data_IF_113851270853
#
_entry.id   IF_113851270853
#
_cell.length_a   1.000
_cell.length_b   1.000
_cell.length_c   1.000
_cell.angle_alpha   90.00
_cell.angle_beta   90.00
_cell.angle_gamma   90.00
#
_symmetry.space_group_name_H-M   'P 1'
#
loop_
_entity.id
_entity.type
_entity.pdbx_description
1 polymer ?
#
# COMPACT_ATOMS: atom_id res chain seq x y z
N UNK A 1 7.47 0.77 -22.62
CA UNK A 1 6.30 2.16 -21.98
C UNK A 1 6.09 3.02 -22.99
N UNK A 2 4.60 3.48 -22.57
CA UNK A 2 4.00 3.93 -23.26
C UNK A 2 4.15 5.64 -23.35
N UNK A 3 3.68 6.70 -24.32
CA UNK A 3 3.72 7.83 -23.97
C UNK A 3 3.50 8.19 -23.03
N UNK A 4 2.49 7.99 -22.44
CA UNK A 4 1.42 8.67 -21.48
C UNK A 4 2.32 8.36 -20.09
N UNK A 5 3.21 7.45 -20.14
CA UNK A 5 3.54 6.82 -18.88
C UNK A 5 5.16 7.60 -18.47
N UNK A 6 5.71 7.62 -19.96
CA UNK A 6 6.87 8.15 -19.95
C UNK A 6 6.57 9.74 -19.32
N UNK A 7 5.92 10.29 -20.44
CA UNK A 7 5.31 12.19 -19.52
C UNK A 7 4.93 11.93 -18.35
N UNK A 8 4.24 10.97 -17.88
CA UNK A 8 3.87 11.32 -15.85
C UNK A 8 5.22 10.79 -15.16
N UNK A 9 5.66 10.36 -15.38
CA UNK A 9 6.64 10.02 -14.70
C UNK A 9 8.17 11.02 -14.78
N UNK A 10 8.25 11.75 -16.61
CA UNK A 10 8.77 12.98 -16.01
C UNK A 10 8.57 14.12 -15.40
N UNK A 11 6.78 14.28 -15.58
CA UNK A 11 6.35 15.94 -14.71
C UNK A 11 6.90 15.08 -13.28
N UNK A 12 6.48 13.94 -12.47
CA UNK A 12 6.77 13.97 -11.22
C UNK A 12 8.24 13.65 -10.89
N UNK A 13 9.39 13.28 -11.66
CA UNK A 13 10.82 14.22 -12.01
C UNK A 13 10.80 15.55 -11.94
N UNK A 14 10.10 16.46 -12.37
CA UNK A 14 10.09 17.62 -12.25
C UNK A 14 9.75 18.33 -11.01
N UNK A 15 8.58 17.78 -10.36
CA UNK A 15 8.00 18.09 -8.85
C UNK A 15 9.32 17.56 -8.07
N UNK A 16 9.50 16.26 -8.01
CA UNK A 16 10.64 16.15 -6.83
C UNK A 16 11.94 17.41 -6.90
N UNK A 17 12.74 17.31 -8.42
CA UNK A 17 13.56 17.80 -8.69
C UNK A 17 13.54 19.82 -8.43
N UNK A 18 12.42 20.40 -8.59
CA UNK A 18 12.02 21.52 -8.73
C UNK A 18 11.93 22.11 -9.91
N UNK A 19 12.15 21.19 -11.15
CA UNK A 19 11.89 21.68 -12.50
C UNK A 19 11.22 21.77 -13.45
N UNK A 20 11.15 22.99 -13.97
CA UNK A 20 9.90 23.44 -15.16
C UNK A 20 9.98 22.09 -15.82
N UNK A 21 8.86 21.76 -16.47
CA UNK A 21 8.98 20.77 -17.75
C UNK A 21 8.78 21.62 -19.09
N UNK A 22 9.28 21.56 -20.18
CA UNK A 22 9.45 22.41 -21.36
C UNK A 22 7.97 22.27 -22.36
N UNK A 23 7.27 20.73 -22.67
CA UNK A 23 6.54 20.60 -23.52
C UNK A 23 5.43 20.01 -22.27
N UNK A 24 4.22 20.60 -22.85
CA UNK A 24 2.86 19.61 -22.12
C UNK A 24 2.43 18.71 -22.88
N UNK A 25 2.25 17.85 -22.32
CA UNK A 25 1.43 16.21 -23.20
C UNK A 25 0.41 16.93 -23.88
N UNK A 26 -0.10 16.46 -24.65
CA UNK A 26 -1.17 16.84 -25.97
C UNK A 26 -2.41 15.82 -25.14
N UNK A 27 -2.52 14.84 -24.74
CA UNK A 27 -3.25 13.92 -24.10
C UNK A 27 -3.55 13.91 -22.47
N UNK A 28 -3.94 15.50 -22.13
CA UNK A 28 -4.01 15.60 -20.88
C UNK A 28 -5.59 15.12 -19.93
N UNK A 29 -6.10 14.24 -20.94
CA UNK A 29 -7.25 13.79 -20.15
C UNK A 29 -6.95 11.99 -19.70
N UNK A 30 -5.56 11.52 -20.70
CA UNK A 30 -4.85 10.38 -20.33
C UNK A 30 -4.13 10.42 -19.25
N UNK A 31 -3.20 11.83 -19.04
CA UNK A 31 -2.84 11.90 -18.01
C UNK A 31 -3.43 12.37 -16.64
N UNK A 32 -4.80 12.52 -16.39
CA UNK A 32 -5.68 13.19 -15.39
C UNK A 32 -5.79 11.83 -14.74
N UNK A 33 -6.02 11.01 -15.90
CA UNK A 33 -7.02 9.56 -15.01
C UNK A 33 -5.84 8.67 -14.87
N UNK A 34 -4.16 9.24 -14.82
CA UNK A 34 -3.43 8.47 -14.51
C UNK A 34 -3.10 9.63 -13.32
N UNK A 35 -3.19 10.12 -13.05
CA UNK A 35 -2.30 11.04 -11.90
C UNK A 35 -3.48 10.72 -10.71
N UNK A 36 -4.89 10.50 -11.05
CA UNK A 36 -5.95 10.40 -10.11
C UNK A 36 -5.75 9.39 -9.37
N UNK A 37 -5.99 7.85 -10.93
CA UNK A 37 -5.70 6.83 -10.42
C UNK A 37 -3.90 6.32 -8.86
N UNK A 38 -3.61 7.61 -8.82
CA UNK A 38 -2.26 6.96 -7.94
C UNK A 38 -2.39 8.22 -7.03
N UNK A 39 -3.44 9.21 -6.92
CA UNK A 39 -3.84 9.85 -6.32
C UNK A 39 -2.38 11.59 -6.04
N UNK A 40 -1.54 11.16 -7.13
CA UNK A 40 -1.38 12.28 -7.34
C UNK A 40 -1.51 13.89 -8.23
N UNK A 41 -2.86 13.84 -8.42
CA UNK A 41 -3.27 14.92 -9.26
C UNK A 41 -2.67 16.24 -8.25
N UNK A 42 -2.69 16.46 -7.30
CA UNK A 42 -2.07 18.11 -6.79
C UNK A 42 -0.51 18.01 -6.87
N UNK A 43 -0.17 17.21 -7.41
CA UNK A 43 1.37 16.74 -7.57
C UNK A 43 2.11 17.08 -9.24
N UNK A 44 0.79 16.39 -9.71
CA UNK A 44 0.99 17.00 -11.34
C UNK A 44 0.72 18.49 -11.86
N UNK A 45 -0.86 18.61 -10.68
CA UNK A 45 -1.39 19.77 -11.71
C UNK A 45 -0.34 21.21 -10.96
N UNK A 46 0.81 20.83 -9.97
CA UNK A 46 1.68 22.17 -9.33
C UNK A 46 2.86 22.13 -10.58
N UNK A 47 2.49 20.74 -11.01
CA UNK A 47 4.56 21.37 -12.16
C UNK A 47 3.30 21.74 -13.36
N UNK A 48 2.43 21.32 -14.39
CA UNK A 48 1.74 21.64 -15.05
C UNK A 48 1.24 23.35 -15.22
N UNK A 49 0.96 24.28 -14.29
CA UNK A 49 0.09 25.41 -13.87
C UNK A 49 1.38 26.28 -13.95
N UNK A 50 3.10 25.78 -13.44
CA UNK A 50 4.19 26.60 -13.58
C UNK A 50 4.72 26.53 -15.28
N UNK A 51 3.87 26.26 -15.87
CA UNK A 51 4.00 26.24 -17.76
C UNK A 51 2.97 27.36 -17.93
N UNK A 52 3.52 27.93 -19.13
CA UNK A 52 3.38 29.35 -19.38
C UNK A 52 2.00 28.61 -20.56
N UNK A 53 1.81 27.65 -20.96
CA UNK A 53 1.39 27.22 -21.91
C UNK A 53 0.23 26.36 -21.43
N UNK A 54 0.23 26.23 -20.32
CA UNK A 54 -1.12 25.65 -19.41
C UNK A 54 -2.05 26.65 -19.10
N UNK A 55 -3.37 26.33 -20.33
CA UNK A 55 -4.53 27.27 -19.09
C UNK A 55 -4.92 26.70 -17.96
N UNK A 56 -5.44 26.93 -16.92
CA UNK A 56 -6.07 26.58 -15.68
C UNK A 56 -7.23 26.77 -15.60
N UNK A 57 -7.68 27.27 -16.17
CA UNK A 57 -9.11 28.00 -15.97
C UNK A 57 -10.11 27.58 -15.54
N UNK A 58 -10.11 26.49 -16.45
CA UNK A 58 -11.07 25.54 -16.63
C UNK A 58 -11.15 23.99 -16.78
N UNK A 59 -9.74 23.75 -15.59
CA UNK A 59 -9.00 22.69 -15.90
C UNK A 59 -9.23 21.38 -15.09
N UNK A 60 -10.27 20.17 -15.34
CA UNK A 60 -10.38 19.24 -13.96
C UNK A 60 -9.06 19.00 -13.10
N UNK A 61 -7.73 19.17 -13.70
CA UNK A 61 -6.93 19.36 -12.74
C UNK A 61 -6.77 20.15 -11.39
N UNK A 62 -7.20 21.12 -11.81
CA UNK A 62 -7.09 22.49 -10.22
C UNK A 62 -8.17 21.92 -9.57
N UNK A 63 -9.79 21.57 -9.86
CA UNK A 63 -10.79 21.10 -8.99
C UNK A 63 -10.78 20.30 -8.27
N UNK A 64 -9.94 19.33 -8.86
CA UNK A 64 -9.97 17.93 -8.05
C UNK A 64 -8.31 18.12 -7.39
N UNK A 65 -7.58 19.12 -7.45
CA UNK A 65 -5.99 19.42 -7.07
C UNK A 65 -6.70 20.01 -5.63
N UNK A 66 -7.46 21.07 -5.71
CA UNK A 66 -7.97 21.38 -4.72
C UNK A 66 -8.84 21.25 -3.71
N UNK A 67 -9.96 19.94 -4.07
CA UNK A 67 -10.89 19.49 -3.10
C UNK A 67 -9.49 18.08 -2.52
N UNK A 68 -9.04 17.10 -3.26
CA UNK A 68 -7.32 16.44 -2.35
C UNK A 68 -6.67 17.31 -1.72
N UNK A 69 -6.40 18.34 -1.90
CA UNK A 69 -5.59 19.07 -0.68
C UNK A 69 -6.32 19.36 0.58
N UNK A 70 -7.44 20.42 0.23
CA UNK A 70 -8.65 20.88 1.53
C UNK A 70 -8.85 19.62 2.06
N UNK A 71 -9.56 18.07 1.52
CA UNK A 71 -9.81 17.08 2.51
C UNK A 71 -8.65 16.30 2.74
N UNK A 72 -7.31 16.96 2.46
CA UNK A 72 -6.22 16.30 3.13
C UNK A 72 -6.20 16.48 4.38
N UNK A 73 -6.12 18.40 4.97
CA UNK A 73 -6.04 19.00 5.43
C UNK A 73 -7.02 18.72 6.92
N UNK A 74 -8.15 18.45 6.22
CA UNK A 74 -9.31 17.83 7.26
C UNK A 74 -9.19 16.83 8.14
N UNK A 75 -8.53 15.84 6.92
CA UNK A 75 -7.98 14.27 7.79
C UNK A 75 -6.69 14.56 8.70
N UNK A 76 -6.11 15.83 8.21
CA UNK A 76 -4.56 15.55 9.52
C UNK A 76 -5.12 16.07 10.18
N UNK A 77 -5.90 17.07 10.41
CA UNK A 77 -6.45 17.91 11.98
C UNK A 77 -7.28 17.61 12.54
N UNK A 78 -8.15 16.13 11.90
CA UNK A 78 -9.06 15.21 12.76
C UNK A 78 -8.18 14.03 13.37
N UNK A 79 -7.10 13.38 12.43
CA UNK A 79 -6.13 12.62 13.07
C UNK A 79 -5.27 13.23 13.97
N UNK A 80 -5.31 14.13 13.97
CA UNK A 80 -4.23 15.15 15.11
C UNK A 80 -5.21 15.07 16.44
N UNK A 81 -6.34 15.45 16.08
CA UNK A 81 -7.51 15.21 17.55
C UNK A 81 -7.20 14.25 18.38
N UNK A 82 -8.10 13.61 17.28
CA UNK A 82 -8.01 11.69 18.19
C UNK A 82 -6.51 11.51 18.45
N UNK A 83 -5.69 11.33 17.74
CA UNK A 83 -4.20 10.81 18.60
C UNK A 83 -3.62 11.54 19.83
N UNK A 84 -4.10 12.62 20.05
CA UNK A 84 -3.82 13.23 21.32
C UNK A 84 -5.05 12.83 22.38
N UNK A 85 -6.07 12.52 22.10
CA UNK A 85 -7.05 11.67 22.94
C UNK A 85 -6.83 10.94 23.29
N UNK A 86 -5.71 9.63 22.15
CA UNK A 86 -5.08 8.44 22.30
C UNK A 86 -4.31 8.46 23.15
N UNK A 87 -3.21 9.44 23.47
CA UNK A 87 -2.29 9.63 24.22
C UNK A 87 -2.24 9.97 25.66
N UNK A 88 -3.70 11.32 25.65
CA UNK A 88 -4.34 11.14 26.97
C UNK A 88 -4.76 9.89 27.57
N UNK A 89 -5.08 8.97 26.84
CA UNK A 89 -5.85 7.90 27.47
C UNK A 89 -4.60 6.49 27.64
N UNK A 90 -3.73 7.53 27.98
CA UNK A 90 -2.63 6.43 28.15
C UNK A 90 -1.88 5.30 26.94
N UNK A 91 -2.28 5.84 25.90
CA UNK A 91 -2.09 4.61 24.93
C UNK A 91 -0.65 5.67 23.93
N UNK A 92 -0.42 4.49 23.49
CA UNK A 92 0.89 5.07 22.79
C UNK A 92 1.22 4.24 21.18
N UNK A 93 0.17 4.85 20.51
CA UNK A 93 0.04 4.32 19.07
C UNK A 93 1.14 4.87 18.09
N UNK A 94 1.79 3.72 17.83
CA UNK A 94 2.89 4.02 16.61
C UNK A 94 2.13 4.26 15.00
N UNK A 95 2.42 5.89 14.85
CA UNK A 95 1.74 6.10 13.14
C UNK A 95 2.80 5.42 12.45
N UNK A 96 2.24 4.69 11.17
CA UNK A 96 3.38 4.20 10.20
C UNK A 96 2.62 5.02 9.16
N UNK A 97 3.39 5.12 7.56
CA UNK A 97 3.49 5.09 6.69
C UNK A 97 2.68 6.51 6.60
N UNK A 98 1.44 7.08 6.04
CA UNK A 98 1.05 7.46 5.17
C UNK A 98 0.97 9.29 5.66
N UNK A 99 0.75 9.89 7.01
CA UNK A 99 1.42 10.99 8.14
C UNK A 99 2.49 10.92 8.22
N UNK A 100 3.73 10.07 8.61
CA UNK A 100 4.97 10.09 8.48
C UNK A 100 5.28 10.54 7.07
N UNK A 101 5.45 9.90 6.01
CA UNK A 101 5.89 9.73 5.06
C UNK A 101 5.11 11.16 3.84
N UNK A 102 3.82 11.54 4.49
CA UNK A 102 3.56 12.76 3.55
C UNK A 102 4.22 14.30 4.45
N UNK A 103 4.96 14.05 5.43
CA UNK A 103 5.52 15.11 5.85
C UNK A 103 6.65 15.20 5.53
N UNK A 104 7.63 14.45 4.82
CA UNK A 104 8.76 14.55 3.77
C UNK A 104 8.44 14.78 2.23
N UNK A 105 7.63 15.47 1.60
CA UNK A 105 7.64 15.48 0.70
C UNK A 105 7.15 17.09 0.53
N UNK A 106 7.45 17.83 -0.16
CA UNK A 106 7.92 18.98 -0.38
C UNK A 106 6.30 20.16 -0.37
N UNK A 107 5.68 19.90 -0.26
CA UNK A 107 4.40 20.23 0.07
C UNK A 107 3.47 18.84 0.49
N UNK A 108 3.80 18.68 1.78
CA UNK A 108 2.43 17.57 2.72
C UNK A 108 1.51 17.57 2.07
N UNK A 109 0.61 18.24 2.41
CA UNK A 109 -0.70 17.94 1.80
C UNK A 109 -1.08 17.88 0.69
N UNK A 110 -0.10 17.84 -0.44
CA UNK A 110 -0.12 17.25 -1.88
C UNK A 110 0.14 15.65 -2.02
N UNK A 111 0.31 14.95 -0.93
CA UNK A 111 0.76 13.31 -0.89
C UNK A 111 -0.40 12.94 -0.27
N UNK A 112 -2.03 13.12 -0.87
CA UNK A 112 -3.19 12.84 -0.62
C UNK A 112 -3.16 10.82 0.28
N UNK A 113 -4.02 10.71 1.43
CA UNK A 113 -3.99 9.80 1.73
C UNK A 113 -5.96 9.55 1.94
N UNK A 114 -6.68 7.77 1.90
CA UNK A 114 -7.45 7.96 2.28
C UNK A 114 -7.65 7.47 3.67
N UNK A 115 -6.41 7.38 4.35
CA UNK A 115 -6.36 6.42 5.86
C UNK A 115 -5.83 6.87 6.71
N UNK A 116 -5.46 7.03 8.03
CA UNK A 116 -4.21 6.99 8.34
C UNK A 116 -3.95 5.32 9.82
N UNK A 117 -2.79 5.21 9.42
CA UNK A 117 -2.47 3.74 10.21
C UNK A 117 -2.16 4.32 11.46
N UNK A 118 -2.44 3.42 11.85
CA UNK A 118 -1.63 3.59 13.56
C UNK A 118 -1.37 1.50 13.95
N UNK A 119 -0.17 1.71 14.78
CA UNK A 119 -0.17 -0.06 15.05
C UNK A 119 -0.04 0.65 16.70
N UNK A 120 -1.07 -0.36 17.61
CA UNK A 120 -0.87 -0.45 18.97
C UNK A 120 -0.76 -1.90 19.25
N UNK A 121 -0.29 -2.18 20.65
CA UNK A 121 0.07 -3.79 21.25
C UNK A 121 -1.48 -4.06 21.33
N UNK A 122 -1.51 -5.54 20.93
CA UNK A 122 -2.81 -6.24 21.72
C UNK A 122 -3.79 -5.81 22.85
N UNK A 123 -2.96 -5.58 24.12
CA UNK A 123 -3.70 -5.12 25.33
C UNK A 123 -3.95 -4.14 25.67
N UNK A 124 -3.88 -3.12 24.28
CA UNK A 124 -4.39 -1.83 23.91
C UNK A 124 -5.73 -1.52 23.21
N UNK A 125 -6.12 -2.38 22.99
CA UNK A 125 -6.98 -2.84 21.77
C UNK A 125 -8.44 -2.28 22.36
N UNK A 126 -8.45 -2.45 23.65
CA UNK A 126 -10.17 -2.19 24.43
C UNK A 126 -10.31 -1.18 24.64
N UNK A 127 -8.88 -0.47 25.20
CA UNK A 127 -8.73 1.27 25.39
C UNK A 127 -8.99 2.08 24.16
N UNK A 128 -8.40 1.56 23.00
CA UNK A 128 -8.27 2.41 21.80
C UNK A 128 -9.65 2.31 21.06
N UNK A 129 -10.25 1.16 21.32
CA UNK A 129 -11.15 0.88 20.74
C UNK A 129 -12.41 1.91 21.43
N UNK A 130 -12.43 2.06 22.65
CA UNK A 130 -13.35 2.98 23.66
C UNK A 130 -13.10 4.38 22.90
N UNK A 131 -11.92 4.76 22.96
CA UNK A 131 -11.70 6.34 22.55
C UNK A 131 -12.14 6.98 21.27
N UNK A 132 -11.81 5.97 20.35
CA UNK A 132 -12.26 5.98 19.30
C UNK A 132 -13.50 6.01 18.84
N UNK A 133 -14.46 5.36 19.61
CA UNK A 133 -15.91 4.77 19.43
C UNK A 133 -16.65 6.18 20.67
N UNK A 134 -15.86 6.54 21.45
CA UNK A 134 -16.28 7.79 22.14
C UNK A 134 -16.34 9.28 21.52
N UNK A 135 -15.43 9.06 20.28
CA UNK A 135 -15.67 10.18 19.35
C UNK A 135 -15.89 9.99 18.05
N UNK A 136 -17.11 9.25 17.54
CA UNK A 136 -17.70 9.32 16.63
C UNK A 136 -17.29 8.23 15.55
N UNK A 137 -16.33 7.58 15.69
CA UNK A 137 -15.53 6.34 15.06
C UNK A 137 -16.36 5.33 14.91
N UNK A 138 -16.82 4.43 13.60
CA UNK A 138 -17.62 2.91 13.75
C UNK A 138 -16.54 2.08 13.88
N UNK A 139 -16.67 0.99 14.17
CA UNK A 139 -15.92 -0.20 13.81
C UNK A 139 -16.36 -0.97 13.23
N UNK A 140 -15.77 -0.89 11.77
CA UNK A 140 -16.43 -1.76 10.86
C UNK A 140 -16.06 -3.39 10.87
N UNK A 141 -17.18 -4.20 11.36
CA UNK A 141 -17.54 -5.68 11.35
C UNK A 141 -16.64 -6.27 12.68
N UNK A 142 -17.83 -5.10 13.87
CA UNK A 142 -17.76 -5.36 15.26
C UNK A 142 -17.94 -6.90 15.74
N UNK A 143 -18.76 -7.33 14.86
CA UNK A 143 -19.21 -8.67 15.08
C UNK A 143 -18.14 -10.07 14.67
N UNK A 144 -16.86 -9.51 14.39
CA UNK A 144 -16.09 -10.47 13.95
C UNK A 144 -15.28 -10.52 14.69
N UNK A 145 -15.26 -9.77 15.77
CA UNK A 145 -13.90 -9.25 16.50
C UNK A 145 -14.12 -10.37 17.87
N UNK A 146 -13.15 -11.35 17.79
CA UNK A 146 -12.80 -11.92 18.98
C UNK A 146 -11.28 -12.26 19.07
N UNK A 147 -10.78 -12.72 20.47
CA UNK A 147 -9.64 -12.91 20.78
C UNK A 147 -8.68 -13.73 19.81
N UNK A 148 -9.12 -14.63 18.80
CA UNK A 148 -8.54 -15.48 18.04
C UNK A 148 -8.49 -14.88 16.65
N UNK A 149 -9.10 -13.59 16.51
CA UNK A 149 -9.43 -12.76 15.06
C UNK A 149 -8.32 -11.64 16.04
N UNK A 150 -8.23 -11.10 16.78
CA UNK A 150 -7.40 -10.28 17.05
C UNK A 150 -5.33 -10.71 17.08
N UNK A 151 -5.43 -12.20 17.45
CA UNK A 151 -4.21 -12.84 17.49
C UNK A 151 -4.28 -12.74 15.26
N UNK A 152 -4.99 -12.60 14.88
CA UNK A 152 -4.55 -12.86 13.09
C UNK A 152 -5.11 -11.96 12.61
N UNK A 153 -5.75 -11.06 12.69
CA UNK A 153 -6.15 -9.44 11.76
C UNK A 153 -5.26 -8.40 11.57
N UNK A 154 -4.65 -7.88 10.51
CA UNK A 154 -3.91 -7.19 10.42
C UNK A 154 -4.37 -5.84 10.76
N UNK A 155 -5.43 -5.39 10.49
CA UNK A 155 -6.05 -4.03 10.60
C UNK A 155 -7.55 -4.33 11.29
N UNK A 156 -8.16 -3.53 12.01
CA UNK A 156 -9.75 -2.77 12.01
C UNK A 156 -9.92 -1.68 11.71
N UNK A 157 -10.54 -1.07 11.21
CA UNK A 157 -10.81 -0.10 10.42
C UNK A 157 -12.21 0.61 11.27
N UNK A 158 -11.86 1.57 11.88
CA UNK A 158 -12.85 2.79 12.61
C UNK A 158 -12.73 4.12 11.92
N UNK A 159 -13.98 4.22 11.00
CA UNK A 159 -14.39 5.34 10.38
C UNK A 159 -15.85 6.57 10.57
N UNK A 160 -15.23 7.74 10.56
CA UNK A 160 -16.25 8.74 10.60
C UNK A 160 -16.07 9.23 9.02
N UNK A 161 -17.06 10.68 9.43
CA UNK A 161 -17.46 10.81 8.20
C UNK A 161 -15.89 11.90 7.28
N UNK A 162 -14.86 11.72 8.02
CA UNK A 162 -14.10 12.51 7.23
C UNK A 162 -12.55 11.23 6.98
N UNK A 163 -12.69 10.34 8.36
CA UNK A 163 -11.17 9.70 8.47
C UNK A 163 -11.40 8.25 8.40
N UNK A 164 -11.12 7.25 7.63
CA UNK A 164 -10.64 6.14 8.57
C UNK A 164 -9.14 6.01 8.88
N UNK A 165 -9.36 5.58 10.38
CA UNK A 165 -8.26 4.90 10.80
C UNK A 165 -8.64 3.30 10.26
N UNK A 166 -6.95 3.23 10.69
CA UNK A 166 -6.26 1.40 9.80
C UNK A 166 -5.87 1.17 11.28
N UNK A 167 -6.66 -0.07 12.56
CA UNK A 167 -5.53 -0.11 13.75
C UNK A 167 -5.22 -0.98 13.58
N UNK A 168 -4.17 -1.27 13.63
CA UNK A 168 -2.87 -2.32 12.92
C UNK A 168 -2.89 -3.12 14.25
N UNK A 169 -2.70 -4.07 14.39
CA UNK A 169 -2.97 -5.31 15.71
C UNK A 169 -1.25 -6.19 15.31
N UNK A 170 -1.46 -6.81 14.57
CA UNK A 170 0.03 -7.38 13.50
C UNK A 170 0.04 -6.68 12.17
N UNK A 171 0.77 -5.96 11.91
CA UNK A 171 1.06 -5.37 11.15
C UNK A 171 0.57 -5.73 9.41
N UNK A 172 1.31 -6.77 9.42
CA UNK A 172 1.30 -7.78 8.12
C UNK A 172 0.27 -8.83 8.44
N UNK A 173 -0.30 -8.80 9.50
CA UNK A 173 -0.95 -9.99 9.70
C UNK A 173 -0.69 -11.81 10.26
N UNK A 174 -1.00 -12.59 10.87
CA UNK A 174 -0.22 -13.76 10.93
C UNK A 174 -0.83 -15.39 10.49
N UNK A 175 -1.18 -14.83 9.56
CA UNK A 175 -2.08 -15.99 8.72
C UNK A 175 -1.28 -17.33 7.96
N UNK A 176 0.17 -16.58 7.88
CA UNK A 176 0.91 -17.44 7.15
C UNK A 176 2.46 -17.72 7.61
N UNK A 177 3.24 -18.43 7.12
CA UNK A 177 4.58 -18.10 7.66
C UNK A 177 5.92 -17.08 7.44
N UNK A 178 5.49 -16.55 6.01
CA UNK A 178 5.72 -15.04 5.41
C UNK A 178 5.47 -14.31 6.51
N UNK A 179 4.26 -13.59 6.55
CA UNK A 179 3.31 -12.91 7.29
C UNK A 179 4.03 -12.78 9.04
N UNK A 180 4.42 -14.30 9.76
CA UNK A 180 4.88 -13.96 10.74
C UNK A 180 6.01 -13.51 10.71
N UNK A 181 7.13 -14.31 9.61
CA UNK A 181 8.20 -14.02 9.45
C UNK A 181 8.11 -12.35 9.66
N UNK A 182 7.71 -11.58 8.23
CA UNK A 182 7.75 -9.96 8.32
C UNK A 182 7.94 -9.64 9.19
N UNK A 183 6.40 -9.90 10.60
CA UNK A 183 6.01 -9.36 11.88
C UNK A 183 7.51 -9.31 12.63
N UNK A 184 8.18 -10.68 12.41
CA UNK A 184 9.04 -11.12 13.92
C UNK A 184 10.10 -9.48 13.38
N UNK A 185 10.42 -9.31 12.40
CA UNK A 185 11.48 -7.89 12.41
C UNK A 185 11.10 -6.83 13.30
N UNK A 186 9.84 -6.45 13.87
CA UNK A 186 9.50 -5.44 14.29
C UNK A 186 8.99 -5.83 15.90
N UNK A 187 9.32 -6.53 16.36
CA UNK A 187 9.38 -7.15 17.64
C UNK A 187 9.38 -6.40 18.27
N UNK A 188 10.45 -5.44 18.69
CA UNK A 188 10.73 -4.57 19.84
C UNK A 188 10.32 -2.73 18.84
N UNK A 189 9.32 -3.22 18.60
CA UNK A 189 8.88 -1.68 17.76
C UNK A 189 8.52 -0.93 18.79
N UNK A 190 7.86 -0.92 19.51
CA UNK A 190 7.59 -0.34 20.59
C UNK A 190 8.54 0.41 21.71
N UNK A 191 9.46 -0.38 22.11
CA UNK A 191 10.59 -0.03 22.46
C UNK A 191 12.02 0.74 22.22
N UNK A 192 11.77 1.02 20.63
CA UNK A 192 12.77 1.53 20.07
C UNK A 192 12.02 2.79 19.21
N UNK A 193 10.60 2.60 19.64
CA UNK A 193 9.51 3.69 18.75
C UNK A 193 10.34 5.32 18.67
N UNK A 194 10.25 6.15 18.01
CA UNK A 194 11.03 7.69 18.04
C UNK A 194 9.38 8.38 18.70
N UNK A 195 9.30 9.65 18.60
CA UNK A 195 8.55 11.11 18.51
C UNK A 195 8.75 11.94 17.12
N UNK A 196 8.08 12.27 16.52
CA UNK A 196 8.23 13.39 15.68
C UNK A 196 6.93 14.87 15.84
N UNK A 197 7.91 15.85 15.28
CA UNK A 197 6.53 16.73 15.65
C UNK A 197 5.91 17.10 14.13
N UNK A 198 4.85 17.54 14.29
CA UNK A 198 3.65 17.47 13.49
C UNK A 198 2.60 18.25 13.70
N UNK A 199 2.67 19.41 12.97
CA UNK A 199 1.60 20.73 13.37
C UNK A 199 1.92 20.94 14.57
N UNK A 200 3.04 21.16 15.23
CA UNK A 200 3.00 21.15 17.00
C UNK A 200 2.80 20.19 17.80
N UNK A 201 2.37 19.20 17.44
CA UNK A 201 1.89 17.92 18.24
C UNK A 201 2.83 16.88 17.68
N UNK A 202 3.05 16.09 19.16
CA UNK A 202 3.85 15.00 19.05
C UNK A 202 2.71 14.17 18.71
N UNK A 203 3.78 13.02 17.71
CA UNK A 203 3.03 12.15 17.18
C UNK A 203 4.40 10.49 17.34
N UNK A 204 4.23 9.73 17.89
CA UNK A 204 5.02 8.30 18.17
C UNK A 204 4.84 8.01 16.82
N UNK A 205 6.37 7.00 16.17
CA UNK A 205 6.82 5.72 15.04
C UNK A 205 7.48 5.35 15.18
N UNK A 206 7.30 4.51 14.26
CA UNK A 206 9.16 4.17 14.30
C UNK A 206 10.21 4.64 14.10
N UNK A 207 11.12 4.25 14.74
CA UNK A 207 12.74 4.80 14.48
C UNK A 207 12.68 4.35 12.92
N UNK A 208 13.74 5.35 11.97
CA UNK A 208 13.92 5.13 10.69
C UNK A 208 14.53 3.78 9.76
N UNK A 209 14.93 3.66 10.68
CA UNK A 209 15.38 1.56 10.02
C UNK A 209 14.06 0.95 9.98
N UNK A 210 13.62 1.00 11.17
CA UNK A 210 12.28 0.20 10.95
C UNK A 210 11.46 0.63 10.12
N UNK A 211 11.21 2.21 10.51
CA UNK A 211 10.02 2.42 9.33
C UNK A 211 10.41 2.22 7.83
N UNK A 212 11.79 2.35 7.60
CA UNK A 212 11.93 2.07 6.49
C UNK A 212 11.73 0.80 5.81
N UNK A 213 12.28 -0.24 6.94
CA UNK A 213 11.47 -1.46 6.48
C UNK A 213 10.59 -1.64 5.98
N UNK A 214 9.39 -1.25 6.96
CA UNK A 214 8.15 -1.13 6.90
C UNK A 214 7.68 -0.60 5.55
N UNK A 215 8.43 0.00 4.99
CA UNK A 215 7.55 0.34 3.81
C UNK A 215 8.20 -0.55 2.41
N UNK A 216 9.72 -1.21 2.72
CA UNK A 216 9.66 -2.08 1.66
C UNK A 216 8.54 -2.98 1.99
N UNK A 217 8.71 -3.70 3.29
CA UNK A 217 8.03 -4.85 3.12
C UNK A 217 6.40 -4.84 3.16
N UNK A 218 5.88 -3.63 3.10
CA UNK A 218 4.65 -2.95 2.68
C UNK A 218 4.72 -3.61 1.49
N UNK A 219 5.25 -3.00 0.47
CA UNK A 219 5.08 -2.60 -0.98
C UNK A 219 5.07 -3.88 -1.21
N UNK A 220 6.22 -5.12 -0.76
CA UNK A 220 6.43 -6.29 -1.66
C UNK A 220 4.97 -6.78 -0.93
N UNK A 221 4.79 -7.09 0.30
CA UNK A 221 3.29 -7.83 0.69
C UNK A 221 2.10 -6.88 -0.63
N UNK A 222 1.60 -5.77 -0.86
CA UNK A 222 1.30 -5.56 -1.56
C UNK A 222 1.66 -5.87 -2.82
N UNK A 223 2.42 -5.64 -3.67
CA UNK A 223 2.70 -6.31 -4.92
C UNK A 223 2.42 -7.86 -5.03
N UNK A 224 2.48 -8.60 -4.49
CA UNK A 224 2.74 -10.17 -4.13
C UNK A 224 0.60 -10.25 -3.80
N UNK A 225 -0.26 -9.20 -3.22
CA UNK A 225 -1.78 -9.56 -2.90
C UNK A 225 -2.39 -8.73 -3.48
N UNK A 226 -2.32 -7.88 -3.55
CA UNK A 226 -3.14 -6.54 -4.30
C UNK A 226 -2.62 -5.95 -5.80
N UNK A 227 -1.78 -5.66 -6.17
CA UNK A 227 -0.69 -4.74 -6.68
C UNK A 227 -0.49 -3.44 -5.85
N UNK A 228 0.75 -2.93 -6.53
CA UNK A 228 1.11 -1.44 -6.07
C UNK A 228 1.78 -0.57 -7.12
N UNK A 229 1.27 0.88 -6.66
CA UNK A 229 1.56 1.84 -7.71
C UNK A 229 3.34 2.90 -7.15
N UNK A 230 3.04 3.65 -8.37
CA UNK A 230 4.01 4.28 -8.76
C UNK A 230 4.32 5.34 -6.88
N UNK A 231 3.53 5.38 -6.26
CA UNK A 231 2.91 6.22 -4.80
C UNK A 231 4.06 5.51 -4.09
N UNK A 232 3.62 4.01 -4.15
CA UNK A 232 4.72 3.52 -2.71
C UNK A 232 5.91 3.42 -3.06
N UNK A 233 6.85 3.87 -4.74
CA UNK A 233 7.70 3.36 -4.76
C UNK A 233 8.67 5.44 -4.02
N UNK A 234 8.05 6.22 -4.36
CA UNK A 234 7.96 7.57 -4.18
C UNK A 234 8.09 7.41 -2.70
N UNK A 235 6.97 7.07 -1.85
CA UNK A 235 7.29 6.81 -0.34
C UNK A 235 8.65 6.11 0.26
N UNK A 236 9.10 5.30 -0.04
CA UNK A 236 10.49 4.79 0.31
C UNK A 236 11.84 5.86 -0.31
N UNK A 237 11.56 5.93 -1.72
CA UNK A 237 13.02 7.15 -2.65
C UNK A 237 12.77 8.41 -1.46
N UNK A 238 11.72 8.89 -1.05
CA UNK A 238 12.01 10.29 -0.04
C UNK A 238 12.29 9.53 1.18
N UNK A 239 11.66 8.83 2.04
CA UNK A 239 12.02 8.66 3.02
C UNK A 239 13.32 8.30 2.78
N UNK A 240 14.24 7.64 2.45
CA UNK A 240 15.71 6.80 2.45
C UNK A 240 16.13 8.34 2.01
N UNK A 241 16.01 9.33 1.41
CA UNK A 241 16.60 10.37 0.78
C UNK A 241 16.98 11.24 2.44
N UNK A 242 15.66 10.92 3.02
CA UNK A 242 16.09 12.17 3.87
C UNK A 242 16.69 11.31 5.36
N UNK A 243 16.30 10.37 5.63
CA UNK A 243 16.60 9.50 6.62
C UNK A 243 17.97 8.23 6.51
N UNK A 244 18.82 8.91 5.29
CA UNK A 244 19.90 7.95 4.79
C UNK A 244 20.80 7.63 5.73
N UNK A 245 21.35 8.68 6.41
CA UNK A 245 22.24 8.81 7.71
C UNK A 245 21.65 7.87 9.25
N UNK A 246 20.76 7.71 9.45
CA UNK A 246 19.97 7.11 10.60
C UNK A 246 19.77 5.93 9.94
N UNK A 247 19.03 5.04 9.22
CA UNK A 247 19.25 3.81 8.38
C UNK A 247 20.48 3.13 8.51
N UNK A 248 20.02 2.32 9.09
CA UNK A 248 21.25 0.89 9.05
C UNK A 248 21.16 -0.09 8.23
N UNK A 249 21.38 0.34 7.15
CA UNK A 249 21.65 -0.07 5.98
C UNK A 249 21.89 -1.78 5.59
N UNK A 250 23.46 -2.04 6.66
CA UNK A 250 23.57 -3.17 6.57
C UNK A 250 22.02 -4.52 7.15
N UNK A 251 21.67 -4.00 8.55
CA UNK A 251 19.97 -4.76 8.88
C UNK A 251 19.53 -4.78 7.62
N UNK A 252 19.11 -3.34 6.73
CA UNK A 252 18.28 -3.70 5.84
C UNK A 252 18.84 -4.92 4.57
N UNK A 253 19.83 -4.58 4.68
CA UNK A 253 19.90 -5.86 3.40
C UNK A 253 20.35 -6.92 3.86
N UNK A 254 20.25 -7.18 5.09
CA UNK A 254 20.15 -8.70 5.67
C UNK A 254 18.52 -9.18 5.51
N UNK A 255 17.83 -8.62 6.28
CA UNK A 255 16.12 -8.64 5.88
C UNK A 255 15.81 -8.74 4.70
N UNK A 256 16.78 -8.37 3.85
CA UNK A 256 15.95 -8.01 2.36
C UNK A 256 16.01 -9.18 1.73
N UNK A 257 17.76 -9.58 1.80
CA UNK A 257 18.26 -11.23 1.63
C UNK A 257 17.36 -12.48 2.04
N UNK A 258 17.00 -12.25 3.18
CA UNK A 258 16.63 -13.29 4.24
C UNK A 258 14.83 -13.61 3.67
N UNK A 259 14.56 -12.44 2.94
CA UNK A 259 12.96 -12.61 2.29
C UNK A 259 12.80 -12.63 1.09
N UNK A 260 14.09 -12.92 0.31
CA UNK A 260 14.58 -13.36 -1.04
C UNK A 260 13.83 -12.06 -2.06
N UNK A 261 14.18 -10.20 -1.15
CA UNK A 261 13.49 -8.95 -1.86
C UNK A 261 14.59 -8.13 -2.52
N UNK A 262 15.58 -8.76 -1.92
CA UNK A 262 16.91 -7.71 -2.54
C UNK A 262 16.99 -6.97 -3.89
N UNK A 263 16.69 -7.96 -4.78
CA UNK A 263 16.65 -7.72 -6.29
C UNK A 263 15.11 -6.86 -6.94
N UNK A 264 14.24 -7.17 -6.17
CA UNK A 264 13.10 -6.18 -5.91
C UNK A 264 13.19 -4.82 -4.95
N UNK A 265 14.21 -4.57 -4.04
CA UNK A 265 14.25 -3.80 -4.02
C UNK A 265 15.23 -2.74 -4.50
N UNK A 266 16.29 -3.59 -5.09
CA UNK A 266 17.65 -2.99 -6.21
C UNK A 266 16.75 -2.19 -7.77
N UNK A 267 15.59 -2.82 -7.93
CA UNK A 267 15.02 -2.21 -9.05
C UNK A 267 14.10 -1.24 -9.07
N UNK A 268 13.41 -0.65 -7.57
CA UNK A 268 13.03 0.27 -7.25
C UNK A 268 13.87 1.18 -7.25
N UNK A 269 15.19 1.20 -6.77
CA UNK A 269 16.05 2.39 -6.32
C UNK A 269 16.56 2.78 -7.80
N UNK A 270 16.71 1.64 -8.95
CA UNK A 270 17.21 2.10 -10.25
C UNK A 270 16.17 2.63 -10.54
N UNK A 271 14.70 2.47 -10.84
CA UNK A 271 13.54 3.19 -11.05
C UNK A 271 13.92 4.78 -10.73
N UNK A 272 14.19 4.65 -8.95
CA UNK A 272 13.99 5.78 -8.68
C UNK A 272 15.16 6.99 -9.31
N UNK A 273 16.30 6.26 -9.22
CA UNK A 273 17.34 6.73 -10.53
C UNK A 273 17.14 7.30 -12.14
N UNK A 274 16.31 6.35 -12.61
CA UNK A 274 16.28 6.54 -13.85
C UNK A 274 15.00 7.18 -14.50
N UNK A 275 13.89 7.07 -13.65
CA UNK A 275 12.55 7.67 -14.03
C UNK A 275 12.23 9.33 -13.12
N UNK A 276 12.81 9.42 -11.68
CA UNK A 276 12.19 9.79 -10.99
C UNK A 276 13.42 11.25 -10.15
N UNK A 277 14.63 11.14 -10.78
CA UNK A 277 15.52 11.90 -10.83
C UNK A 277 16.10 11.40 -8.96
N UNK A 278 15.89 10.42 -8.20
CA UNK A 278 16.37 9.76 -7.15
C UNK A 278 17.62 9.75 -7.52
N UNK A 279 18.86 10.39 -7.06
CA UNK A 279 20.82 9.68 -7.21
C UNK A 279 20.70 8.92 -5.53
N UNK A 280 20.12 7.80 -5.44
CA UNK A 280 20.48 7.13 -4.28
C UNK A 280 21.12 5.85 -4.59
N UNK A 281 22.29 5.90 -3.93
CA UNK A 281 23.13 4.59 -3.90
C UNK A 281 23.16 3.81 -2.84
N UNK A 282 22.09 2.26 -2.95
CA UNK A 282 22.55 1.48 -1.70
C UNK A 282 22.70 0.19 -2.47
N UNK A 283 23.09 -0.12 -3.64
CA UNK A 283 23.37 -1.37 -3.89
C UNK A 283 23.71 -1.27 -5.82
N UNK A 284 25.01 -2.17 -5.59
CA UNK A 284 25.83 -2.38 -6.98
C UNK A 284 25.42 -3.45 -7.80
N UNK A 285 23.97 -3.82 -7.80
CA UNK A 285 23.58 -5.08 -8.58
C UNK A 285 22.78 -4.34 -9.48
N UNK A 286 22.62 -4.27 -10.56
CA UNK A 286 22.40 -4.05 -12.15
C UNK A 286 20.96 -4.89 -12.13
N UNK A 287 19.64 -4.12 -12.30
CA UNK A 287 18.70 -5.42 -12.50
C UNK A 287 17.94 -5.55 -13.51
N UNK A 288 17.91 -6.35 -14.85
CA UNK A 288 17.29 -6.09 -16.18
C UNK A 288 16.21 -6.07 -16.13
N UNK A 289 15.36 -5.74 -16.94
CA UNK A 289 14.11 -5.42 -17.03
C UNK A 289 12.88 -4.52 -15.65
N UNK A 290 13.70 -2.85 -15.15
CA UNK A 290 13.18 -2.22 -14.97
C UNK A 290 11.80 -1.27 -15.50
N UNK A 291 12.06 -1.68 -16.36
CA UNK A 291 10.87 -1.33 -17.93
C UNK A 291 9.75 -1.86 -17.46
N UNK A 292 9.47 -2.81 -17.70
CA UNK A 292 8.37 -3.95 -17.35
C UNK A 292 7.79 -3.95 -15.78
N UNK A 293 8.81 -3.76 -14.96
CA UNK A 293 8.19 -3.67 -13.37
C UNK A 293 7.65 -2.11 -13.78
N UNK A 294 8.32 -0.59 -14.07
CA UNK A 294 7.84 0.55 -13.84
C UNK A 294 6.53 0.59 -14.61
N UNK A 295 6.12 0.07 -15.89
CA UNK A 295 5.13 -0.34 -16.63
C UNK A 295 3.56 -1.12 -15.40
N UNK A 296 4.36 -2.22 -15.10
CA UNK A 296 3.35 -2.53 -13.84
C UNK A 296 3.06 -2.30 -12.85
N UNK A 297 3.91 -0.90 -12.51
CA UNK A 297 3.03 -0.03 -11.30
C UNK A 297 2.52 1.30 -11.37
N UNK A 298 2.79 1.58 -12.54
CA UNK A 298 1.65 2.57 -13.41
C UNK A 298 0.72 2.21 -13.98
N UNK A 299 0.42 0.71 -14.02
CA UNK A 299 -0.83 -0.05 -14.78
C UNK A 299 -1.63 -0.24 -13.68
N UNK A 300 -1.29 -0.54 -12.30
CA UNK A 300 -1.78 -1.17 -11.07
C UNK A 300 -2.48 0.21 -10.40
N UNK A 301 -2.03 1.48 -10.15
CA UNK A 301 -2.27 2.67 -9.36
C UNK A 301 -2.09 2.42 -8.07
N UNK A 302 -2.67 3.22 -7.26
CA UNK A 302 -2.11 3.18 -5.61
C UNK A 302 -2.82 2.03 -5.15
N UNK A 303 -4.33 1.60 -5.19
CA UNK A 303 -5.01 0.61 -4.59
C UNK A 303 -4.94 -0.66 -5.19
N UNK A 304 -4.02 -0.85 -5.98
CA UNK A 304 -4.43 -1.98 -6.78
C UNK A 304 -6.16 -1.60 -7.36
N UNK A 305 -5.80 -1.83 -8.65
CA UNK A 305 -7.29 -1.23 -8.97
C UNK A 305 -9.11 -1.93 -8.18
N UNK A 306 -10.27 -0.94 -8.22
CA UNK A 306 -10.84 -1.90 -7.52
C UNK A 306 -11.61 -2.71 -8.79
N UNK A 307 -10.84 -3.13 -9.93
CA UNK A 307 -11.25 -3.57 -10.86
C UNK A 307 -11.39 -5.84 -10.14
N UNK A 308 -12.46 -6.12 -10.61
CA UNK A 308 -12.87 -7.69 -10.02
C UNK A 308 -11.64 -8.58 -10.34
N UNK A 309 -11.74 -7.95 -12.05
CA UNK A 309 -10.39 -8.58 -12.86
C UNK A 309 -8.89 -8.71 -11.59
N UNK A 310 -8.63 -7.81 -11.09
CA UNK A 310 -7.37 -7.46 -10.36
C UNK A 310 -7.48 -8.13 -9.23
N UNK A 311 -8.48 -7.86 -7.99
CA UNK A 311 -8.81 -8.45 -7.51
C UNK A 311 -8.32 -10.20 -7.46
N UNK A 312 -9.08 -10.48 -8.89
CA UNK A 312 -8.80 -12.30 -9.00
C UNK A 312 -7.31 -12.70 -9.36
N UNK A 313 -6.66 -11.56 -9.90
CA UNK A 313 -5.45 -11.71 -11.07
C UNK A 313 -4.27 -11.45 -9.41
N UNK A 314 -4.91 -11.00 -8.17
CA UNK A 314 -4.06 -10.54 -6.83
C UNK A 314 -4.23 -12.30 -6.32
N UNK A 315 -5.44 -12.57 -6.01
CA UNK A 315 -5.47 -14.21 -5.60
C UNK A 315 -4.87 -15.29 -6.32
N UNK A 316 -4.66 -15.17 -7.51
CA UNK A 316 -3.76 -16.02 -8.32
C UNK A 316 -2.15 -15.82 -8.14
N UNK A 317 -1.88 -14.45 -7.87
CA UNK A 317 -0.13 -14.16 -7.49
C UNK A 317 -0.17 -14.56 -6.48
N UNK A 318 -1.15 -14.12 -5.22
CA UNK A 318 -0.38 -14.82 -4.07
C UNK A 318 -0.70 -16.49 -3.72
N UNK A 319 -1.65 -17.22 -4.44
CA UNK A 319 -1.35 -18.64 -4.77
C UNK A 319 -0.39 -19.05 -4.91
N UNK A 320 0.15 -18.45 -6.66
CA UNK A 320 0.94 -18.75 -6.99
C UNK A 320 2.81 -18.98 -6.35
N UNK A 321 2.77 -17.45 -5.66
CA UNK A 321 3.65 -16.97 -4.96
C UNK A 321 4.06 -18.24 -3.50
N UNK A 322 2.84 -18.59 -2.66
CA UNK A 322 3.08 -19.24 -1.61
C UNK A 322 3.18 -20.41 -2.08
N UNK A 323 2.81 -20.77 -2.71
CA UNK A 323 2.85 -22.32 -3.85
C UNK A 323 4.24 -22.81 -4.21
N UNK A 324 4.75 -21.71 -4.94
CA UNK A 324 6.30 -21.46 -5.47
C UNK A 324 5.65 -22.41 -7.41
N UNK A 325 4.43 -22.69 -7.45
CA UNK A 325 4.12 -23.84 -8.64
C UNK A 325 3.43 -22.85 -9.39
N UNK A 326 3.83 -23.12 -10.66
CA UNK A 326 3.17 -22.62 -12.33
C UNK A 326 2.29 -23.27 -12.74
N UNK A 327 1.41 -24.17 -11.92
CA UNK A 327 0.45 -24.95 -12.70
C UNK A 327 -0.95 -24.36 -12.44
N UNK A 328 -1.33 -23.58 -13.88
CA UNK A 328 -2.71 -22.82 -13.86
C UNK A 328 -3.65 -23.10 -12.99
N UNK A 329 -3.98 -24.70 -13.18
CA UNK A 329 -5.14 -25.47 -13.19
C UNK A 329 -5.07 -25.80 -11.41
N UNK A 330 -4.39 -25.96 -10.74
CA UNK A 330 -4.30 -26.42 -9.36
C UNK A 330 -3.91 -24.98 -8.79
N UNK A 331 -3.50 -23.61 -9.32
CA UNK A 331 -3.81 -22.37 -8.62
C UNK A 331 -5.18 -21.90 -8.50
N UNK A 332 -5.60 -22.31 -9.40
CA UNK A 332 -7.26 -21.67 -9.55
C UNK A 332 -8.01 -22.93 -8.72
N UNK A 333 -7.90 -23.71 -9.04
CA UNK A 333 -8.41 -24.77 -7.40
C UNK A 333 -8.26 -24.53 -6.66
N UNK A 334 -6.91 -24.27 -5.99
CA UNK A 334 -6.47 -23.74 -4.66
C UNK A 334 -7.27 -22.41 -4.02
N UNK A 335 -7.16 -21.76 -5.06
CA UNK A 335 -8.21 -20.47 -4.92
C UNK A 335 -9.60 -20.26 -4.87
N UNK A 336 -10.25 -21.02 -5.59
CA UNK A 336 -11.47 -21.57 -5.35
C UNK A 336 -12.14 -22.24 -3.99
N UNK A 337 -11.39 -23.14 -3.53
CA UNK A 337 -10.99 -23.62 -2.38
C UNK A 337 -9.82 -23.87 -1.24
N UNK A 338 -10.21 -22.80 -1.17
CA UNK A 338 -8.82 -22.32 0.12
C UNK A 338 -8.82 -22.99 1.11
N UNK A 339 -8.08 -23.72 1.82
CA UNK A 339 -8.10 -24.63 2.76
C UNK A 339 -9.12 -24.12 4.18
N UNK A 340 -9.56 -24.65 4.84
CA UNK A 340 -10.84 -24.48 5.90
C UNK A 340 -10.21 -23.51 7.08
N UNK A 341 -8.71 -23.79 7.64
CA UNK A 341 -8.76 -22.13 8.25
C UNK A 341 -8.67 -21.03 7.84
N UNK A 342 -8.46 -21.07 6.11
CA UNK A 342 -8.14 -19.30 5.35
C UNK A 342 -9.40 -19.52 5.48
N UNK A 343 -10.54 -20.34 5.02
CA UNK A 343 -12.32 -20.08 4.67
C UNK A 343 -12.79 -19.52 5.94
N UNK A 344 -12.62 -19.88 7.17
CA UNK A 344 -13.23 -19.56 8.36
C UNK A 344 -12.95 -18.52 8.87
N UNK A 345 -11.94 -17.37 8.43
CA UNK A 345 -11.67 -16.30 8.70
C UNK A 345 -12.98 -15.04 8.36
N UNK A 346 -13.25 -15.42 7.59
CA UNK A 346 -14.23 -15.06 6.74
C UNK A 346 -15.63 -15.49 6.56
N UNK A 347 -15.44 -16.86 7.60
CA UNK A 347 -16.97 -17.62 8.16
C UNK A 347 -17.05 -18.14 9.32
N UNK A 348 -16.67 -17.63 10.10
CA UNK A 348 -16.69 -17.81 11.64
C UNK A 348 -16.98 -19.50 11.99
N UNK A 349 -18.05 -19.67 11.59
CA UNK A 349 -18.97 -20.74 11.45
C UNK A 349 -18.51 -21.69 11.32
N UNK A 350 -17.00 -21.76 10.80
CA UNK A 350 -16.30 -22.81 9.35
C UNK A 350 -15.38 -23.75 11.12
N UNK A 351 -15.01 -22.75 11.91
CA UNK A 351 -14.65 -22.80 13.25
C UNK A 351 -15.12 -24.04 13.99
N UNK A 352 -16.64 -23.81 14.42
CA UNK A 352 -17.40 -24.82 14.87
C UNK A 352 -18.65 -25.83 14.10
N UNK A 353 -18.66 -25.59 13.31
CA UNK A 353 -19.02 -26.83 12.22
C UNK A 353 -18.01 -26.75 10.39
N UNK A 354 -17.55 -27.85 10.76
CA UNK A 354 -16.53 -28.00 9.52
C UNK A 354 -17.19 -28.51 8.68
N UNK A 355 -18.06 -29.05 8.78
CA UNK A 355 -19.18 -29.88 7.87
C UNK A 355 -19.75 -29.03 7.09
N UNK A 356 -19.79 -27.85 7.64
CA UNK A 356 -20.29 -26.14 6.52
C UNK A 356 -19.42 -26.22 5.32
N UNK A 357 -18.01 -26.73 5.38
CA UNK A 357 -17.21 -26.10 4.08
C UNK A 357 -17.52 -26.71 2.54
N UNK A 358 -18.34 -27.00 2.30
CA UNK A 358 -18.96 -28.00 0.84
C UNK A 358 -20.12 -26.65 0.70
N UNK A 359 -20.68 -26.20 1.89
CA UNK A 359 -21.31 -25.20 1.68
C UNK A 359 -21.02 -23.92 0.92
N UNK A 360 -20.25 -23.44 1.87
CA UNK A 360 -19.47 -21.78 2.06
C UNK A 360 -18.46 -22.33 0.43
N UNK A 361 -17.84 -23.51 0.15
CA UNK A 361 -17.04 -23.21 -1.08
C UNK A 361 -18.39 -23.42 -2.01
N UNK A 362 -19.29 -23.95 -2.34
CA UNK A 362 -20.16 -23.81 -3.29
C UNK A 362 -21.00 -22.31 -3.38
N UNK A 363 -20.86 -21.42 -2.65
CA UNK A 363 -21.30 -20.48 -2.10
C UNK A 363 -20.46 -19.48 -3.16
N UNK A 364 -18.94 -20.05 -2.70
CA UNK A 364 -18.04 -19.18 -4.05
C UNK A 364 -17.59 -19.31 -4.77
N UNK A 365 -17.95 -20.84 -5.45
CA UNK A 365 -18.54 -21.01 -7.06
C UNK A 365 -19.46 -20.07 -7.87
N UNK A 366 -20.68 -20.70 -6.86
CA UNK A 366 -21.77 -19.71 -7.02
C UNK A 366 -21.37 -18.38 -7.33
N UNK A 367 -21.10 -17.73 -6.63
CA UNK A 367 -20.21 -16.13 -6.67
C UNK A 367 -19.77 -16.01 -7.61
N UNK A 368 -18.60 -16.78 -7.79
CA UNK A 368 -17.64 -16.71 -9.02
C UNK A 368 -17.96 -16.73 -10.41
N UNK A 369 -19.20 -17.66 -10.49
CA UNK A 369 -19.78 -17.64 -12.14
C UNK A 369 -20.90 -16.88 -12.33
N UNK A 370 -21.69 -16.40 -11.13
CA UNK A 370 -22.53 -15.46 -11.28
C UNK A 370 -21.65 -13.96 -11.88
N UNK A 371 -20.02 -14.01 -11.18
CA UNK A 371 -19.50 -12.85 -11.78
C UNK A 371 -19.17 -12.52 -13.47
N UNK A 372 -19.09 -13.91 -13.59
CA UNK A 372 -18.61 -13.97 -15.34
C UNK A 372 -19.78 -13.93 -16.12
N UNK A 373 -21.05 -14.59 -15.85
CA UNK A 373 -22.29 -14.28 -16.10
C UNK A 373 -22.34 -13.15 -16.71
N UNK A 374 -22.41 -12.42 -15.73
CA UNK A 374 -22.52 -10.77 -15.77
C UNK A 374 -21.74 -9.86 -15.81
N UNK A 375 -20.76 -10.43 -16.67
CA UNK A 375 -19.50 -9.40 -17.68
C UNK A 375 -18.82 -8.63 -16.33
N UNK A 376 -18.69 -9.11 -15.49
CA UNK A 376 -17.93 -8.23 -13.94
C UNK A 376 -16.91 -8.84 -14.40
N UNK A 377 -16.59 -10.29 -14.49
CA UNK A 377 -15.04 -10.75 -14.75
C UNK A 377 -15.00 -11.56 -15.87
N UNK A 378 -13.63 -10.92 -16.47
CA UNK A 378 -13.40 -11.90 -17.37
C UNK A 378 -11.85 -12.33 -16.73
N UNK A 379 -12.47 -13.80 -17.02
CA UNK A 379 -10.99 -14.85 -16.56
C UNK A 379 -9.95 -14.65 -16.64
N UNK A 380 -9.83 -15.04 -18.25
CA UNK A 380 -8.96 -15.05 -19.18
C UNK A 380 -7.65 -13.44 -18.56
N UNK A 381 -8.23 -12.28 -18.36
CA UNK A 381 -7.78 -11.31 -18.46
C UNK A 381 -7.25 -11.34 -17.05
N UNK A 382 -8.07 -11.71 -16.02
CA UNK A 382 -7.71 -11.52 -14.35
C UNK A 382 -6.42 -12.72 -14.67
N UNK A 383 -6.49 -13.77 -14.75
CA UNK A 383 -5.22 -14.81 -14.82
C UNK A 383 -3.94 -14.57 -15.90
N UNK A 384 -4.23 -13.61 -16.60
CA UNK A 384 -3.26 -13.11 -17.54
C UNK A 384 -2.66 -12.12 -17.05
N UNK A 385 -3.16 -11.20 -16.06
CA UNK A 385 -2.73 -10.18 -15.60
C UNK A 385 -1.68 -11.07 -14.32
N UNK A 386 -2.28 -11.98 -13.81
CA UNK A 386 -1.45 -12.48 -12.23
C UNK A 386 -0.36 -13.47 -12.83
N UNK A 387 -0.64 -13.83 -14.37
CA UNK A 387 0.94 -14.43 -14.81
C UNK A 387 1.81 -13.29 -14.93
N UNK A 388 1.52 -12.00 -15.84
CA UNK A 388 2.21 -11.20 -15.89
C UNK A 388 2.99 -10.94 -14.67
N UNK A 389 2.27 -10.60 -13.54
CA UNK A 389 3.40 -10.35 -12.37
C UNK A 389 3.50 -11.32 -11.59
N UNK A 390 3.35 -12.52 -11.66
CA UNK A 390 4.68 -13.72 -11.37
C UNK A 390 5.52 -13.68 -12.22
N UNK A 391 5.27 -13.68 -13.00
CA UNK A 391 6.79 -13.27 -13.63
C UNK A 391 7.78 -12.38 -13.55
N UNK A 392 7.29 -11.14 -13.71
CA UNK A 392 7.97 -9.37 -13.09
C UNK A 392 8.60 -9.86 -12.25
N UNK A 393 7.77 -10.57 -10.75
CA UNK A 393 8.78 -11.16 -9.50
C UNK A 393 9.52 -12.31 -9.44
N UNK A 394 9.42 -13.16 -10.31
CA UNK A 394 10.43 -14.15 -10.78
C UNK A 394 11.47 -13.81 -11.11
N UNK A 395 11.79 -12.73 -11.97
CA UNK A 395 12.79 -12.04 -13.21
C UNK A 395 13.31 -11.27 -11.83
N UNK A 396 12.91 -10.73 -10.56
CA UNK A 396 13.10 -10.02 -9.55
C UNK A 396 13.94 -11.25 -8.65
N UNK A 397 13.43 -12.59 -8.50
CA UNK A 397 14.30 -13.18 -7.83
C UNK A 397 13.02 -13.20 -6.53
N UNK A 398 12.39 -12.79 -6.33
CA UNK A 398 11.15 -12.97 -5.30
C UNK A 398 10.96 -14.43 -5.21
N UNK A 399 10.53 -15.49 -5.73
CA UNK A 399 10.55 -16.69 -5.65
C UNK A 399 11.94 -17.71 -6.25
N UNK A 400 11.71 -18.55 -5.96
CA UNK A 400 12.74 -19.72 -6.20
C UNK A 400 12.11 -20.18 -7.48
#
# INVERSE_FOLDING_TARGET
MKNINQVFLNLLCAYFQNQTVVDIPTDLGALYDLAFKHNLVPIIYEVLRKNDDFNPSSNKFMETAINQIVMQQQRTEQFLNIYQKLLAANLKPLVIKGLVCRQLYPQSDYRCSSDEDIWIKPEDFNNCFQVLTNNNFRCTNKQLITDDFLNTVQTINFTNNILTIEVHINPFGTLDALHKQMNSYFKDAFDTSVSIKVENQLIYTLEPTKHYLFLIIHLYKHFISAGVGIRQVLDILIFYQHYQKDIDNNQIKTILKSLHINNLYDAIMQIGKKYLGFNLIPNDQVIHNIDELTDNLIENGCFGTNDVNQAYSSLYTTVSSRNQDTSLIKNIFIMLFPPAKQLSIRYPKLKEKPSLYPWFALKRICNFSKKIITGKLNPFKAFSLGKKRTKILKDMNVFK
#
